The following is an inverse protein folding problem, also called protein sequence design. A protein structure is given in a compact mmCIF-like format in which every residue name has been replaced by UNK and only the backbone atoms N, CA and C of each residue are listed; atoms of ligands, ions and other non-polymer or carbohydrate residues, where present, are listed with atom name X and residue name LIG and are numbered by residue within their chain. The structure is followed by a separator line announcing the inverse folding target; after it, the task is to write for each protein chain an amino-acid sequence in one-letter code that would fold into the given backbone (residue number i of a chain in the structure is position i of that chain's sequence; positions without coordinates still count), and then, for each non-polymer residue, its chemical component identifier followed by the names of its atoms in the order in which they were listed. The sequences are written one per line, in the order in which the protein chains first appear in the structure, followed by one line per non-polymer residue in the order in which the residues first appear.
data_IF_030303508825
#
_entry.id   IF_030303508825
#
_cell.length_a   1.000
_cell.length_b   1.000
_cell.length_c   1.000
_cell.angle_alpha   90.00
_cell.angle_beta   90.00
_cell.angle_gamma   90.00
#
_symmetry.space_group_name_H-M   'P 1'
#
loop_
_entity.id
_entity.type
_entity.pdbx_description
1 polymer ?
#
# COMPACT_ATOMS: atom_id res chain seq x y z
N UNK A 1 84.11 13.05 7.75
CA UNK A 1 82.91 12.90 7.04
C UNK A 1 81.68 11.68 7.01
N UNK A 2 80.81 11.97 7.38
CA UNK A 2 79.50 11.47 8.04
C UNK A 2 79.83 10.02 8.97
N UNK A 3 78.77 10.90 9.96
CA UNK A 3 78.29 10.23 10.82
C UNK A 3 77.39 8.82 10.71
N UNK A 4 77.36 7.80 12.11
CA UNK A 4 75.90 7.65 12.77
C UNK A 4 75.94 7.30 13.66
N UNK A 5 74.89 7.21 14.55
CA UNK A 5 74.04 6.71 15.63
C UNK A 5 73.22 5.89 15.89
N UNK A 6 73.19 5.12 16.97
CA UNK A 6 71.65 4.92 17.07
C UNK A 6 71.64 3.25 16.76
N UNK A 7 70.30 2.75 17.83
CA UNK A 7 69.50 3.01 19.45
C UNK A 7 68.91 1.34 19.77
N UNK A 8 68.24 1.15 20.65
CA UNK A 8 68.05 0.23 20.96
C UNK A 8 66.47 -0.46 20.53
N UNK A 9 65.90 -1.33 19.98
CA UNK A 9 64.47 -1.41 19.90
C UNK A 9 63.59 -2.10 21.45
N UNK A 10 62.62 -1.16 21.33
CA UNK A 10 62.16 -1.75 22.93
C UNK A 10 60.50 -2.30 21.72
N UNK A 11 59.91 -3.56 21.65
CA UNK A 11 58.49 -3.42 21.14
C UNK A 11 57.40 -3.41 22.31
N UNK A 12 56.72 -2.30 21.30
CA UNK A 12 55.94 -2.16 22.73
C UNK A 12 54.44 -2.83 21.50
N UNK A 13 53.51 -3.67 22.01
CA UNK A 13 52.39 -4.79 21.86
C UNK A 13 51.12 -3.69 22.34
N UNK A 14 50.46 -2.76 21.16
CA UNK A 14 48.85 -2.34 21.67
C UNK A 14 47.93 -3.16 21.28
N UNK A 15 47.33 -3.69 22.49
CA UNK A 15 45.93 -4.66 22.34
C UNK A 15 45.01 -3.49 22.16
N UNK A 16 43.74 -3.89 20.71
CA UNK A 16 42.79 -2.83 20.72
C UNK A 16 41.60 -3.67 21.12
N UNK A 17 40.86 -2.86 22.31
CA UNK A 17 39.98 -3.54 22.84
C UNK A 17 38.95 -3.23 21.69
N UNK A 18 38.00 -4.29 20.92
CA UNK A 18 37.06 -4.10 19.78
C UNK A 18 36.01 -3.72 21.06
N UNK A 19 35.18 -2.92 20.71
CA UNK A 19 33.59 -2.62 21.52
C UNK A 19 32.59 -3.26 20.30
N UNK A 20 32.15 -4.27 20.17
CA UNK A 20 30.97 -4.65 18.98
C UNK A 20 29.72 -4.18 19.12
N UNK A 21 29.90 -2.97 18.71
CA UNK A 21 27.96 -2.44 18.24
C UNK A 21 27.36 -3.50 17.49
N UNK A 22 26.20 -4.03 17.78
CA UNK A 22 25.15 -4.73 17.87
C UNK A 22 24.74 -3.93 16.62
N UNK A 23 24.24 -3.60 15.47
CA UNK A 23 23.10 -2.50 14.60
C UNK A 23 22.29 -3.91 14.29
N UNK A 24 20.83 -3.27 14.95
CA UNK A 24 19.82 -4.00 14.38
C UNK A 24 19.46 -3.57 13.50
N UNK A 25 19.47 -4.21 12.35
CA UNK A 25 19.27 -4.09 10.74
C UNK A 25 17.55 -4.13 10.55
N UNK A 26 16.81 -2.93 10.34
CA UNK A 26 15.84 -2.64 9.92
C UNK A 26 15.29 -3.16 8.81
N UNK A 27 15.05 -4.54 8.70
CA UNK A 27 14.63 -4.97 7.17
C UNK A 27 13.58 -4.44 6.59
N UNK A 28 13.28 -3.35 5.95
CA UNK A 28 12.41 -3.10 5.49
C UNK A 28 11.74 -4.41 4.52
N UNK A 29 10.79 -4.69 4.71
CA UNK A 29 10.68 -5.95 3.66
C UNK A 29 9.83 -5.22 2.43
N UNK A 30 10.58 -6.09 0.74
CA UNK A 30 10.25 -5.51 0.12
C UNK A 30 8.67 -5.26 -0.40
N UNK A 31 8.35 -4.07 -0.93
CA UNK A 31 6.85 -4.02 -1.30
C UNK A 31 6.90 -4.28 -2.88
N UNK A 32 5.89 -5.32 -2.75
CA UNK A 32 5.24 -6.06 -4.13
C UNK A 32 4.14 -5.59 -4.47
N UNK A 33 4.12 -5.29 -6.11
CA UNK A 33 3.26 -4.83 -6.79
C UNK A 33 1.62 -6.02 -7.01
N UNK A 34 0.64 -5.62 -6.83
CA UNK A 34 -0.40 -6.42 -6.95
C UNK A 34 -1.39 -5.88 -7.74
N UNK A 35 -2.11 -6.47 -8.39
CA UNK A 35 -3.23 -5.75 -9.29
C UNK A 35 -4.77 -7.01 -8.78
N UNK A 36 -5.69 -6.02 -8.54
CA UNK A 36 -6.87 -6.75 -8.06
C UNK A 36 -7.77 -6.15 -9.34
N UNK A 37 -7.89 -7.40 -10.21
CA UNK A 37 -8.78 -7.59 -11.49
C UNK A 37 -9.53 -8.91 -10.96
N UNK A 38 -10.66 -9.09 -11.84
CA UNK A 38 -11.66 -9.96 -11.72
C UNK A 38 -11.82 -11.36 -12.64
N UNK A 39 -10.32 -11.60 -13.49
CA UNK A 39 -10.13 -12.59 -14.29
C UNK A 39 -9.89 -13.92 -13.84
N UNK A 40 -10.13 -13.81 -12.08
CA UNK A 40 -9.42 -14.73 -11.28
C UNK A 40 -10.41 -16.75 -11.68
N UNK A 41 -10.03 -17.33 -11.77
CA UNK A 41 -10.98 -18.50 -11.78
C UNK A 41 -11.56 -18.72 -10.20
N UNK A 42 -12.87 -18.81 -10.77
CA UNK A 42 -13.76 -18.48 -9.97
C UNK A 42 -14.61 -17.86 -9.81
N UNK A 43 -14.30 -16.76 -10.68
CA UNK A 43 -15.08 -15.24 -10.96
C UNK A 43 -15.82 -15.50 -12.37
N UNK A 44 -17.30 -15.51 -12.01
CA UNK A 44 -18.17 -16.01 -13.56
C UNK A 44 -19.05 -14.62 -13.79
N UNK A 45 -19.21 -14.82 -14.95
CA UNK A 45 -19.84 -13.33 -15.16
C UNK A 45 -21.23 -13.68 -14.60
N UNK A 46 -22.33 -12.81 -14.02
CA UNK A 46 -23.43 -12.89 -13.44
C UNK A 46 -23.23 -13.63 -12.04
N UNK A 47 -21.72 -13.98 -11.31
CA UNK A 47 -22.07 -13.96 -9.97
C UNK A 47 -21.98 -12.78 -9.11
N UNK A 48 -22.97 -12.89 -7.65
CA UNK A 48 -22.90 -11.50 -6.82
C UNK A 48 -21.67 -12.20 -6.15
N UNK A 49 -21.02 -11.03 -5.50
CA UNK A 49 -19.59 -10.91 -4.70
C UNK A 49 -19.48 -10.14 -3.78
N UNK A 50 -20.54 -9.20 -2.90
CA UNK A 50 -20.71 -9.06 -2.27
C UNK A 50 -20.32 -9.34 -0.72
N UNK A 51 -19.69 -8.51 -0.34
CA UNK A 51 -18.95 -9.55 1.15
C UNK A 51 -17.53 -10.59 0.71
N UNK A 52 -17.61 -11.14 -0.82
CA UNK A 52 -16.67 -12.27 -0.90
C UNK A 52 -15.48 -11.70 -0.75
N UNK A 53 -14.11 -12.57 -0.57
CA UNK A 53 -12.47 -11.90 -0.45
C UNK A 53 -12.21 -12.50 -2.23
N UNK A 54 -11.58 -11.82 -2.68
CA UNK A 54 -11.06 -11.91 -4.20
C UNK A 54 -9.50 -10.93 -4.02
N UNK A 55 -8.48 -12.09 -4.20
CA UNK A 55 -6.57 -11.91 -4.29
C UNK A 55 -6.83 -11.54 -2.85
N UNK A 56 -7.66 -11.52 -1.62
CA UNK A 56 -7.40 -11.26 -0.44
C UNK A 56 -8.09 -9.56 0.12
N UNK A 57 -8.86 -8.79 -0.63
CA UNK A 57 -9.41 -8.02 -0.72
C UNK A 57 -10.89 -8.20 -0.45
N UNK A 58 -11.23 -8.18 0.34
CA UNK A 58 -12.59 -8.55 0.76
C UNK A 58 -13.99 -6.86 -0.44
N UNK A 59 -14.48 -7.47 -1.07
CA UNK A 59 -15.40 -6.31 -1.60
C UNK A 59 -16.82 -6.09 -0.72
N UNK A 60 -17.38 -4.96 -1.01
CA UNK A 60 -18.51 -4.48 -0.72
C UNK A 60 -19.09 -3.59 -1.12
N UNK A 61 -20.47 -2.95 -1.13
CA UNK A 61 -20.90 -1.75 -1.42
C UNK A 61 -22.18 -1.36 -0.68
N UNK A 62 -22.46 -0.23 -0.52
CA UNK A 62 -23.57 0.58 0.43
C UNK A 62 -23.61 1.84 -0.42
N UNK A 63 -24.41 2.07 0.15
CA UNK A 63 -25.87 3.55 -0.87
C UNK A 63 -26.30 3.16 -1.71
N UNK A 64 -25.87 2.17 -2.58
CA UNK A 64 -26.43 1.67 -3.55
C UNK A 64 -28.35 1.01 -3.84
N UNK A 65 -29.22 1.79 -3.00
CA UNK A 65 -30.21 1.42 -3.13
C UNK A 65 -30.75 0.16 -3.36
N UNK A 66 -32.25 -0.04 -3.79
CA UNK A 66 -32.84 -1.21 -4.08
C UNK A 66 -33.43 -1.64 -5.32
N UNK A 67 -33.33 -2.85 -5.96
CA UNK A 67 -34.46 -2.85 -7.06
C UNK A 67 -35.97 -4.23 -6.44
N UNK A 68 -36.53 -3.94 -6.97
CA UNK A 68 -37.83 -4.61 -6.11
C UNK A 68 -37.74 -5.04 -4.55
N UNK A 69 -37.35 -4.09 -4.07
CA UNK A 69 -36.78 -4.33 -2.75
C UNK A 69 -36.00 -4.80 -2.17
N UNK A 70 -35.08 -5.52 -2.76
CA UNK A 70 -33.32 -5.87 -2.33
C UNK A 70 -32.47 -5.06 -2.88
N UNK A 71 -31.43 -5.11 -1.99
CA UNK A 71 -30.30 -4.08 -2.31
C UNK A 71 -29.55 -4.85 -3.41
N UNK A 72 -28.71 -3.96 -4.15
CA UNK A 72 -28.25 -3.62 -5.31
C UNK A 72 -27.08 -4.80 -4.91
N UNK A 73 -26.69 -5.66 -5.47
CA UNK A 73 -25.20 -6.59 -4.95
C UNK A 73 -23.84 -5.88 -5.78
N UNK A 74 -23.34 -6.36 -5.50
CA UNK A 74 -22.09 -6.28 -6.22
C UNK A 74 -22.12 -7.60 -7.50
N UNK A 75 -21.71 -8.04 -8.75
CA UNK A 75 -21.85 -8.92 -9.60
C UNK A 75 -20.54 -8.68 -10.94
N UNK A 76 -20.13 -10.06 -11.30
CA UNK A 76 -18.83 -9.85 -11.89
C UNK A 76 -19.68 -9.44 -13.49
N UNK A 77 -19.31 -8.77 -14.30
CA UNK A 77 -19.36 -8.03 -15.67
C UNK A 77 -18.56 -8.74 -16.69
N UNK A 78 -18.86 -9.58 -17.92
CA UNK A 78 -18.10 -9.67 -18.65
C UNK A 78 -17.82 -8.31 -20.14
N UNK A 79 -16.73 -7.50 -19.83
CA UNK A 79 -16.89 -6.95 -20.84
C UNK A 79 -16.84 -6.59 -21.41
N UNK A 80 -16.02 -7.91 -22.49
CA UNK A 80 -15.64 -9.03 -23.74
C UNK A 80 -17.35 -8.95 -23.99
N UNK A 81 -18.44 -8.99 -23.81
CA UNK A 81 -19.66 -9.39 -24.02
C UNK A 81 -19.54 -10.72 -25.22
N UNK A 82 -19.03 -11.62 -24.71
CA UNK A 82 -18.61 -12.76 -25.86
C UNK A 82 -18.04 -12.53 -28.06
N UNK A 83 -17.99 -11.31 -27.58
CA UNK A 83 -17.12 -10.48 -28.59
C UNK A 83 -17.78 -9.51 -29.33
N UNK A 84 -18.74 -8.52 -29.19
CA UNK A 84 -19.37 -7.66 -29.68
C UNK A 84 -20.12 -7.05 -28.90
N UNK A 85 -20.13 -5.43 -28.87
CA UNK A 85 -21.12 -4.86 -28.24
C UNK A 85 -22.61 -5.25 -28.06
N UNK A 86 -23.00 -5.38 -29.46
CA UNK A 86 -24.69 -6.10 -29.07
C UNK A 86 -25.08 -7.32 -28.91
N UNK A 87 -23.89 -7.89 -27.90
CA UNK A 87 -23.89 -9.49 -27.04
C UNK A 87 -23.98 -8.70 -25.70
N UNK A 88 -23.57 -8.20 -25.29
CA UNK A 88 -23.89 -7.39 -23.73
C UNK A 88 -24.86 -7.46 -23.68
N UNK A 89 -24.98 -8.34 -21.99
CA UNK A 89 -26.15 -8.11 -21.20
C UNK A 89 -27.03 -6.70 -20.53
N UNK A 90 -28.18 -6.77 -20.21
CA UNK A 90 -28.46 -5.74 -19.56
C UNK A 90 -28.90 -4.34 -20.05
N UNK A 91 -28.49 -4.48 -21.78
CA UNK A 91 -28.16 -2.98 -22.33
C UNK A 91 -27.10 -2.42 -22.55
N UNK A 92 -25.82 -3.04 -21.51
CA UNK A 92 -24.71 -2.57 -21.23
C UNK A 92 -23.78 -2.49 -22.68
N UNK A 93 -24.31 -2.01 -23.93
CA UNK A 93 -23.50 -1.84 -24.75
C UNK A 93 -22.31 -1.16 -25.01
N UNK A 94 -22.30 -0.18 -23.85
CA UNK A 94 -21.88 0.87 -23.54
C UNK A 94 -20.38 0.16 -22.86
N UNK A 95 -20.60 -0.51 -21.89
CA UNK A 95 -19.71 -1.34 -21.16
C UNK A 95 -18.37 -2.50 -21.86
N UNK A 96 -18.65 -2.37 -23.55
CA UNK A 96 -17.90 -3.19 -23.86
C UNK A 96 -16.40 -2.75 -24.16
N UNK A 97 -15.85 -3.49 -23.41
CA UNK A 97 -14.30 -3.22 -23.35
C UNK A 97 -13.76 -4.84 -23.43
N UNK A 98 -13.47 -5.42 -24.76
CA UNK A 98 -12.95 -6.61 -24.59
C UNK A 98 -11.48 -7.29 -23.94
N UNK A 99 -10.78 -5.88 -23.83
CA UNK A 99 -9.60 -5.88 -23.62
C UNK A 99 -9.36 -6.00 -22.17
N UNK A 100 -10.34 -5.32 -21.42
CA UNK A 100 -10.68 -5.20 -19.91
C UNK A 100 -11.32 -6.47 -19.23
N UNK A 101 -11.60 -7.61 -19.88
CA UNK A 101 -12.31 -8.91 -19.43
C UNK A 101 -13.50 -8.93 -17.98
N UNK A 102 -12.99 -9.00 -17.61
CA UNK A 102 -14.40 -9.01 -16.39
C UNK A 102 -14.32 -8.16 -15.42
N UNK A 103 -14.80 -7.29 -15.41
CA UNK A 103 -15.46 -5.99 -14.63
C UNK A 103 -16.35 -6.64 -13.15
N UNK A 104 -16.17 -5.80 -12.42
CA UNK A 104 -17.18 -5.33 -10.90
C UNK A 104 -18.41 -4.46 -11.51
N UNK A 105 -19.55 -4.51 -10.96
CA UNK A 105 -20.28 -3.44 -11.06
C UNK A 105 -21.31 -3.66 -10.11
N UNK A 106 -22.19 -2.56 -9.71
CA UNK A 106 -23.37 -2.47 -8.89
C UNK A 106 -24.52 -3.31 -10.12
N UNK A 107 -25.03 -4.07 -9.51
CA UNK A 107 -25.80 -5.00 -10.67
C UNK A 107 -27.79 -4.15 -10.15
N UNK A 108 -27.98 -3.48 -11.63
CA UNK A 108 -29.23 -3.34 -11.07
C UNK A 108 -30.59 -3.93 -10.27
N UNK A 109 -30.33 -5.21 -10.80
CA UNK A 109 -31.33 -5.58 -10.00
C UNK A 109 -31.16 -7.47 -9.78
N UNK A 110 -29.82 -7.77 -9.81
CA UNK A 110 -29.25 -8.99 -9.14
C UNK A 110 -29.65 -10.39 -10.06
N UNK A 111 -30.12 -10.41 -11.26
CA UNK A 111 -30.41 -11.47 -12.40
C UNK A 111 -29.01 -12.00 -12.76
N UNK A 112 -28.66 -12.74 -11.94
CA UNK A 112 -27.30 -13.55 -12.62
C UNK A 112 -27.30 -13.95 -14.40
N UNK A 113 -28.74 -14.25 -14.69
CA UNK A 113 -28.21 -14.57 -16.27
C UNK A 113 -28.46 -13.37 -17.02
N UNK A 114 -28.45 -12.39 -16.62
CA UNK A 114 -28.53 -10.87 -17.41
C UNK A 114 -27.82 -9.80 -16.89
N UNK A 115 -26.46 -9.99 -16.50
CA UNK A 115 -25.87 -8.87 -15.87
C UNK A 115 -26.29 -7.25 -16.04
N UNK A 116 -26.24 -6.45 -15.37
CA UNK A 116 -25.99 -5.21 -15.67
C UNK A 116 -26.22 -4.07 -14.96
N UNK A 117 -25.72 -3.40 -15.40
CA UNK A 117 -25.32 -2.12 -14.39
C UNK A 117 -26.35 -1.34 -13.81
N UNK A 118 -25.93 -0.78 -12.64
CA UNK A 118 -27.01 -0.25 -11.92
C UNK A 118 -26.69 1.72 -12.18
N UNK A 119 -27.80 1.75 -12.89
CA UNK A 119 -27.57 3.60 -13.56
C UNK A 119 -27.85 4.54 -12.71
N UNK A 120 -27.49 4.18 -10.91
CA UNK A 120 -28.38 5.12 -9.98
C UNK A 120 -26.90 5.00 -9.18
N UNK A 121 -25.57 4.35 -9.70
CA UNK A 121 -24.16 4.76 -8.66
C UNK A 121 -24.80 3.94 -7.68
N UNK A 122 -24.03 4.01 -6.11
CA UNK A 122 -23.31 3.89 -4.78
C UNK A 122 -21.82 3.72 -4.78
N UNK A 123 -21.82 3.09 -3.81
CA UNK A 123 -20.60 3.18 -3.13
C UNK A 123 -19.38 1.65 -3.36
N UNK A 124 -18.58 1.27 -3.50
CA UNK A 124 -17.73 0.10 -4.19
C UNK A 124 -16.40 0.10 -3.13
N UNK A 125 -16.60 -0.50 -2.12
CA UNK A 125 -15.52 -0.62 -0.60
C UNK A 125 -14.88 -1.84 -1.40
N UNK A 126 -13.16 -1.65 -1.28
CA UNK A 126 -12.30 -2.39 -1.37
C UNK A 126 -11.81 -2.90 0.00
N UNK A 127 -11.69 -3.85 0.56
CA UNK A 127 -10.58 -3.84 2.20
C UNK A 127 -9.82 -4.77 2.30
N UNK A 128 -8.52 -4.66 2.23
CA UNK A 128 -7.17 -4.93 1.77
C UNK A 128 -6.68 -6.20 2.69
N UNK A 129 -7.25 -6.04 4.03
CA UNK A 129 -7.08 -7.14 4.74
C UNK A 129 -5.63 -6.63 5.73
N UNK A 130 -4.49 -6.37 5.18
CA UNK A 130 -3.60 -5.82 5.51
C UNK A 130 -3.07 -4.12 4.38
N UNK A 131 -2.90 -3.06 5.54
CA UNK A 131 -2.56 -1.90 4.17
C UNK A 131 -1.84 -2.28 3.31
N UNK A 132 -2.18 -1.34 2.64
CA UNK A 132 -1.27 -1.37 1.25
C UNK A 132 -1.31 0.07 0.73
N UNK A 133 -0.18 0.10 -0.33
CA UNK A 133 -0.29 1.65 -1.10
C UNK A 133 -0.85 1.39 -2.17
N UNK A 134 -2.17 2.42 -2.61
CA UNK A 134 -3.32 2.11 -3.30
C UNK A 134 -2.72 3.06 -4.66
N UNK A 135 -2.19 2.56 -5.84
CA UNK A 135 -1.31 3.50 -6.96
C UNK A 135 -2.30 3.77 -8.02
N UNK A 136 -3.02 2.88 -8.10
CA UNK A 136 -4.04 3.56 -9.52
C UNK A 136 -5.35 2.64 -9.66
N UNK A 137 -6.56 3.28 -9.90
CA UNK A 137 -8.12 2.45 -10.01
C UNK A 137 -8.18 2.91 -11.58
N UNK A 138 -8.85 2.02 -11.69
CA UNK A 138 -9.41 1.93 -13.33
C UNK A 138 -10.84 1.53 -13.27
N UNK A 139 -11.54 2.49 -13.81
CA UNK A 139 -13.05 3.11 -14.30
C UNK A 139 -13.28 2.70 -15.37
N UNK A 140 -14.53 2.36 -15.86
CA UNK A 140 -15.10 2.50 -17.35
C UNK A 140 -16.26 3.32 -16.86
N UNK A 141 -16.59 3.70 -18.15
CA UNK A 141 -17.99 3.86 -18.20
C UNK A 141 -18.52 4.96 -17.31
N UNK A 142 -17.70 6.17 -16.93
CA UNK A 142 -17.98 7.56 -16.19
C UNK A 142 -18.28 8.59 -17.10
N UNK A 143 -19.79 8.86 -17.27
CA UNK A 143 -19.56 10.01 -17.75
C UNK A 143 -19.11 11.82 -17.38
N UNK A 144 -18.75 12.24 -18.40
CA UNK A 144 -17.63 13.31 -18.29
C UNK A 144 -18.28 14.43 -17.39
N UNK A 145 -19.36 14.37 -17.12
CA UNK A 145 -19.61 15.70 -16.40
C UNK A 145 -20.01 14.93 -14.78
N UNK A 146 -19.54 13.32 -14.52
CA UNK A 146 -20.04 12.47 -13.68
C UNK A 146 -18.57 12.71 -12.59
N UNK A 147 -19.24 13.46 -11.49
CA UNK A 147 -18.03 13.00 -10.19
C UNK A 147 -17.67 11.42 -9.97
N UNK A 148 -16.49 11.17 -9.65
CA UNK A 148 -16.33 9.72 -9.06
C UNK A 148 -15.31 10.74 -7.76
N UNK A 149 -15.65 9.94 -6.58
CA UNK A 149 -15.16 10.56 -5.38
C UNK A 149 -14.69 8.66 -4.87
N UNK A 150 -13.71 9.08 -4.82
CA UNK A 150 -12.78 8.13 -3.57
C UNK A 150 -12.29 8.63 -3.03
N UNK A 151 -12.79 7.29 -1.90
CA UNK A 151 -11.68 7.97 0.13
C UNK A 151 -10.78 6.94 0.19
N UNK A 152 -10.15 7.12 0.18
CA UNK A 152 -8.77 6.28 1.42
C UNK A 152 -8.78 6.09 2.88
N UNK A 153 -8.72 5.23 3.53
CA UNK A 153 -8.82 4.98 5.17
C UNK A 153 -7.46 4.32 5.37
N UNK A 154 -7.01 4.82 6.58
CA UNK A 154 -5.69 4.31 6.80
C UNK A 154 -5.07 4.99 8.18
N UNK A 155 -4.66 4.97 8.81
CA UNK A 155 -4.38 4.94 10.45
C UNK A 155 -3.80 6.46 10.83
N UNK A 156 -3.17 6.85 9.69
CA UNK A 156 -3.41 8.78 9.41
C UNK A 156 -4.31 9.38 9.41
N UNK A 157 -5.58 8.80 8.94
CA UNK A 157 -7.09 8.85 8.68
C UNK A 157 -7.60 9.35 7.65
N UNK A 158 -8.85 9.75 7.03
CA UNK A 158 -8.99 9.37 5.51
C UNK A 158 -8.84 10.83 5.00
N UNK A 159 -8.43 10.49 3.35
CA UNK A 159 -8.22 11.32 2.47
C UNK A 159 -9.47 10.95 1.09
N UNK A 160 -9.92 12.29 0.80
CA UNK A 160 -10.70 12.60 -0.43
C UNK A 160 -10.25 12.50 -1.43
N UNK A 161 -10.28 12.07 -2.36
CA UNK A 161 -10.04 12.39 -4.01
C UNK A 161 -11.16 12.74 -4.73
N UNK A 162 -11.43 13.44 -5.66
CA UNK A 162 -12.59 14.05 -6.53
C UNK A 162 -12.22 14.28 -8.44
N UNK A 163 -12.63 13.33 -8.65
CA UNK A 163 -12.10 12.88 -9.82
C UNK A 163 -13.49 13.06 -11.18
N UNK A 164 -13.21 12.94 -12.42
CA UNK A 164 -14.24 13.33 -13.17
C UNK A 164 -14.03 12.26 -13.99
N UNK A 165 -15.02 11.18 -14.58
CA UNK A 165 -15.62 10.61 -15.38
C UNK A 165 -14.78 10.95 -17.40
N UNK A 166 -14.79 10.23 -17.87
CA UNK A 166 -14.14 10.40 -19.21
C UNK A 166 -14.65 10.48 -20.40
N UNK A 167 -16.23 10.34 -19.99
CA UNK A 167 -17.23 9.74 -21.23
C UNK A 167 -17.79 8.78 -21.38
N UNK A 168 -19.02 8.51 -21.95
CA UNK A 168 -19.41 6.97 -21.69
C UNK A 168 -18.69 6.69 -22.55
N UNK A 169 -18.59 4.91 -22.74
CA UNK A 169 -17.45 3.84 -22.97
C UNK A 169 -15.92 3.73 -22.80
N UNK A 170 -15.77 5.12 -22.25
CA UNK A 170 -14.40 5.39 -21.88
C UNK A 170 -14.06 4.84 -20.39
N UNK A 171 -12.70 4.25 -20.51
CA UNK A 171 -11.58 4.02 -19.31
C UNK A 171 -11.25 5.13 -19.07
N UNK A 172 -11.48 5.31 -17.28
CA UNK A 172 -10.30 6.02 -16.69
C UNK A 172 -9.58 6.00 -15.53
N UNK A 173 -8.68 5.96 -15.53
CA UNK A 173 -7.56 5.63 -14.41
C UNK A 173 -7.30 7.09 -13.75
N UNK A 174 -7.22 6.56 -12.56
CA UNK A 174 -7.10 8.01 -11.33
C UNK A 174 -5.82 7.07 -10.43
N UNK A 175 -5.13 8.14 -10.20
CA UNK A 175 -3.69 7.60 -9.54
C UNK A 175 -3.72 8.74 -8.34
N UNK A 176 -2.18 8.41 -7.70
CA UNK A 176 -2.47 9.97 -6.75
C UNK A 176 -3.11 9.73 -5.34
N UNK A 177 -3.11 8.80 -4.91
CA UNK A 177 -3.87 8.54 -3.88
C UNK A 177 -2.84 8.75 -2.56
N UNK A 178 -1.71 9.37 -2.21
CA UNK A 178 -1.21 9.85 -1.49
C UNK A 178 -0.04 8.11 -1.22
N UNK A 179 0.80 9.05 -0.15
CA UNK A 179 1.53 7.59 0.30
C UNK A 179 1.41 6.79 1.37
N UNK A 180 -0.03 7.03 1.78
CA UNK A 180 -0.52 6.25 2.99
C UNK A 180 -1.05 5.08 3.37
N UNK A 181 -0.76 4.38 4.17
CA UNK A 181 -0.81 3.03 4.30
C UNK A 181 -2.63 2.68 4.38
N UNK A 182 -3.29 2.25 3.62
CA UNK A 182 -4.63 2.35 2.98
C UNK A 182 -5.16 0.81 3.33
N UNK A 183 -6.29 0.92 4.64
CA UNK A 183 -6.44 -0.38 4.73
C UNK A 183 -8.19 -0.38 4.00
N UNK A 184 -8.66 0.46 3.88
CA UNK A 184 -9.90 0.72 2.85
C UNK A 184 -9.47 1.45 2.06
N UNK A 185 -10.17 1.15 0.71
CA UNK A 185 -10.77 2.20 -0.19
C UNK A 185 -12.16 2.17 -0.88
N UNK A 186 -12.85 3.41 -0.78
CA UNK A 186 -14.66 3.30 -1.30
C UNK A 186 -14.15 4.35 -2.70
N UNK A 187 -14.79 4.12 -3.19
CA UNK A 187 -15.43 4.49 -4.93
C UNK A 187 -16.56 4.89 -5.13
N UNK A 188 -17.00 5.94 -4.61
CA UNK A 188 -18.61 6.64 -5.07
C UNK A 188 -19.08 7.04 -6.81
N UNK A 189 -19.42 6.72 -6.91
CA UNK A 189 -20.19 6.93 -8.51
C UNK A 189 -21.34 7.14 -8.51
N UNK A 190 -21.49 8.11 -9.03
CA UNK A 190 -23.59 8.74 -9.00
C UNK A 190 -24.32 7.86 -10.35
N UNK A 191 -24.05 7.34 -11.17
CA UNK A 191 -24.59 7.17 -12.39
C UNK A 191 -24.23 5.38 -12.63
N UNK A 192 -24.44 4.81 -13.50
CA UNK A 192 -23.61 3.28 -14.39
C UNK A 192 -21.95 3.67 -13.81
N UNK A 193 -21.75 2.35 -13.70
CA UNK A 193 -19.88 2.29 -13.88
C UNK A 193 -19.62 0.82 -13.34
N UNK A 194 -18.29 0.33 -13.74
CA UNK A 194 -17.39 -0.90 -14.08
C UNK A 194 -16.03 -0.18 -13.41
N UNK A 195 -15.83 -1.07 -12.19
CA UNK A 195 -14.61 -1.36 -11.88
C UNK A 195 -13.84 -1.95 -12.39
N UNK A 196 -12.47 -2.14 -13.54
CA UNK A 196 -11.73 -2.84 -14.35
C UNK A 196 -10.77 -3.40 -13.16
N UNK A 197 -9.92 -2.51 -12.50
CA UNK A 197 -8.62 -3.36 -11.78
C UNK A 197 -8.75 -2.27 -10.63
N UNK A 198 -7.48 -2.25 -9.68
CA UNK A 198 -7.21 -1.60 -8.18
C UNK A 198 -5.82 -1.95 -8.31
N UNK A 199 -4.61 -1.66 -8.89
CA UNK A 199 -3.24 -1.70 -8.78
C UNK A 199 -2.80 -1.05 -7.51
N UNK A 200 -1.89 -1.91 -6.42
CA UNK A 200 -1.59 -1.43 -5.35
C UNK A 200 -0.36 -2.37 -4.85
N UNK A 201 0.57 -1.82 -4.01
CA UNK A 201 1.66 -2.59 -3.55
C UNK A 201 1.49 -2.87 -1.97
N UNK A 202 1.61 -4.70 -1.57
CA UNK A 202 1.43 -4.66 -0.33
C UNK A 202 2.77 -4.74 0.34
N UNK A 203 2.85 -4.80 1.64
CA UNK A 203 3.79 -5.20 2.29
C UNK A 203 4.18 -6.61 2.73
N UNK A 204 5.26 -6.97 2.03
CA UNK A 204 5.73 -8.07 2.53
C UNK A 204 6.32 -8.29 4.38
N UNK A 205 5.75 -8.64 4.96
CA UNK A 205 6.12 -9.01 6.24
C UNK A 205 7.40 -9.52 5.83
N UNK A 206 8.46 -9.32 6.54
CA UNK A 206 9.86 -10.03 7.15
C UNK A 206 9.66 -11.73 6.43
N UNK A 207 10.24 -12.30 5.82
CA UNK A 207 9.96 -13.88 6.13
C UNK A 207 10.04 -13.86 7.30
N UNK A 208 8.93 -14.37 8.43
CA UNK A 208 9.36 -14.95 9.62
C UNK A 208 10.46 -15.80 9.49
N UNK A 209 11.53 -15.34 10.47
CA UNK A 209 12.94 -15.63 10.17
C UNK A 209 12.37 -16.91 11.69
N UNK A 210 12.43 -17.81 10.49
CA UNK A 210 12.10 -19.30 12.00
C UNK A 210 13.15 -19.48 12.92
N UNK A 211 12.16 -19.16 14.32
CA UNK A 211 13.15 -18.95 15.31
C UNK A 211 14.41 -19.73 15.19
N UNK A 212 15.33 -19.58 15.09
CA UNK A 212 16.69 -20.65 14.89
C UNK A 212 16.54 -21.67 16.24
N UNK A 213 16.71 -23.09 15.47
CA UNK A 213 16.11 -23.97 15.67
C UNK A 213 16.63 -24.28 17.31
N UNK A 214 16.32 -24.02 18.47
CA UNK A 214 16.31 -23.79 19.86
C UNK A 214 17.99 -24.68 19.84
N UNK A 215 19.12 -23.59 19.71
CA UNK A 215 19.78 -24.37 20.34
C UNK A 215 20.08 -24.69 21.91
N UNK A 216 19.62 -25.83 21.21
CA UNK A 216 19.76 -26.75 23.22
C UNK A 216 21.30 -26.43 23.76
N UNK A 217 21.00 -25.51 24.62
CA UNK A 217 22.65 -25.08 25.25
C UNK A 217 23.17 -26.27 25.28
N UNK A 218 24.79 -25.49 24.94
CA UNK A 218 25.83 -27.11 25.07
C UNK A 218 25.99 -27.26 26.86
N UNK A 219 26.02 -28.49 26.91
CA UNK A 219 26.02 -29.60 28.19
C UNK A 219 27.38 -28.25 28.95
N UNK A 220 27.09 -27.84 30.33
CA UNK A 220 27.66 -26.97 30.75
C UNK A 220 29.25 -27.61 30.95
N UNK A 221 29.88 -26.87 30.38
CA UNK A 221 30.96 -27.15 29.96
C UNK A 221 31.76 -27.32 32.15
N UNK A 222 32.22 -27.91 33.00
CA UNK A 222 32.51 -28.00 33.96
C UNK A 222 33.47 -26.72 33.96
N UNK A 223 33.79 -25.37 34.85
CA UNK A 223 34.45 -24.97 34.83
C UNK A 223 36.21 -25.56 35.44
N UNK A 224 37.29 -24.94 34.61
CA UNK A 224 38.12 -25.55 35.19
C UNK A 224 38.35 -25.38 36.43
N UNK A 225 38.91 -25.57 37.13
CA UNK A 225 39.68 -25.79 38.62
C UNK A 225 40.05 -24.24 38.90
N UNK A 226 39.79 -23.22 39.89
CA UNK A 226 40.35 -22.35 40.27
C UNK A 226 41.79 -22.27 40.02
N UNK A 227 42.62 -21.30 39.03
CA UNK A 227 43.93 -20.78 38.61
C UNK A 227 44.15 -19.56 39.85
N UNK A 228 44.82 -19.91 41.40
CA UNK A 228 45.40 -19.00 41.97
C UNK A 228 46.00 -18.00 41.10
N UNK A 229 45.44 -16.13 41.28
CA UNK A 229 46.19 -14.85 41.26
C UNK A 229 46.35 -14.59 40.14
N UNK A 230 45.37 -14.12 39.42
CA UNK A 230 45.58 -12.38 38.66
C UNK A 230 45.41 -11.09 39.41
N UNK A 231 46.28 -10.65 39.04
CA UNK A 231 46.47 -9.61 39.61
C UNK A 231 45.25 -8.15 39.00
N UNK A 232 44.59 -7.86 39.85
CA UNK A 232 43.51 -6.56 39.83
C UNK A 232 43.51 -5.84 38.50
N UNK A 233 43.08 -5.46 37.53
CA UNK A 233 43.04 -4.51 36.67
C UNK A 233 42.64 -3.01 37.47
N UNK A 234 44.07 -1.92 36.86
CA UNK A 234 44.11 -0.50 37.48
C UNK A 234 42.59 0.02 36.65
N UNK A 235 41.31 0.27 37.57
CA UNK A 235 40.69 1.33 37.08
C UNK A 235 41.33 2.94 37.00
N UNK A 236 40.70 3.11 35.42
CA UNK A 236 41.48 4.36 35.43
C UNK A 236 39.86 5.15 34.59
N UNK A 237 39.80 6.33 35.74
CA UNK A 237 38.66 7.56 35.05
C UNK A 237 39.16 8.23 34.03
N UNK A 238 38.21 7.83 32.82
CA UNK A 238 38.24 8.26 32.14
C UNK A 238 37.23 9.58 31.86
N UNK A 239 37.55 10.96 31.62
CA UNK A 239 36.29 11.39 32.10
C UNK A 239 36.04 12.12 30.14
N UNK A 240 34.58 11.97 30.05
CA UNK A 240 34.35 12.00 28.39
C UNK A 240 34.02 13.98 28.35
N UNK A 241 34.33 14.33 27.77
CA UNK A 241 34.18 15.75 27.30
C UNK A 241 33.34 16.20 26.08
N UNK A 242 32.07 16.50 26.78
CA UNK A 242 31.11 16.33 25.81
C UNK A 242 31.62 18.12 24.67
N UNK A 243 31.77 18.11 23.96
CA UNK A 243 31.93 18.92 22.94
C UNK A 243 30.74 19.00 22.28
N UNK A 244 30.21 20.71 22.53
CA UNK A 244 28.75 21.08 22.03
C UNK A 244 29.25 21.52 20.88
N UNK A 245 27.99 21.26 19.43
CA UNK A 245 27.45 22.22 18.51
C UNK A 245 26.88 22.91 18.42
N UNK A 246 26.48 24.02 18.93
CA UNK A 246 25.26 25.22 18.21
C UNK A 246 25.38 25.53 16.90
N UNK A 247 24.50 25.98 16.66
CA UNK A 247 24.15 26.79 15.25
C UNK A 247 22.68 26.29 14.69
N UNK A 248 21.87 27.10 14.91
CA UNK A 248 21.49 28.02 14.25
C UNK A 248 21.08 28.30 12.50
N UNK A 249 20.09 28.09 12.68
CA UNK A 249 19.62 29.08 10.93
C UNK A 249 18.14 30.01 11.23
N UNK A 250 17.89 30.41 11.26
CA UNK A 250 16.70 31.47 11.00
C UNK A 250 16.70 31.79 9.50
N UNK A 251 15.16 31.90 9.20
CA UNK A 251 15.29 32.41 7.71
C UNK A 251 13.67 32.55 7.68
N UNK A 252 13.22 34.31 7.59
CA UNK A 252 12.50 34.98 7.39
C UNK A 252 11.15 34.98 6.53
N UNK A 253 10.07 35.61 6.82
CA UNK A 253 9.22 36.10 6.39
C UNK A 253 9.62 36.56 4.46
N UNK A 254 8.05 35.93 3.80
CA UNK A 254 7.78 36.82 2.62
C UNK A 254 6.43 36.64 2.91
N UNK A 255 5.69 38.11 3.15
CA UNK A 255 4.53 38.46 2.60
C UNK A 255 4.13 38.81 0.99
N UNK A 256 2.75 38.14 0.48
CA UNK A 256 2.73 38.94 -0.94
C UNK A 256 1.55 39.45 -0.48
N UNK A 257 1.09 40.43 -0.66
CA UNK A 257 -0.21 41.17 -0.44
C UNK A 257 -0.31 41.25 -2.26
N UNK A 258 -1.39 41.08 -2.95
CA UNK A 258 -1.92 41.34 -4.34
C UNK A 258 -3.09 41.59 -4.20
N UNK A 259 -3.40 42.75 -4.27
CA UNK A 259 -4.57 43.94 -4.95
C UNK A 259 -4.96 43.38 -6.28
N UNK A 260 -6.37 43.37 -6.83
CA UNK A 260 -6.64 44.44 -7.95
C UNK A 260 -7.53 42.90 -8.25
N UNK A 261 -8.82 43.54 -8.83
CA UNK A 261 -9.34 45.11 -9.01
C UNK A 261 -11.07 45.08 -10.03
N UNK A 262 -12.27 45.41 -8.61
CA UNK A 262 -13.37 45.29 -9.50
C UNK A 262 -13.99 46.10 -10.71
N UNK A 263 -14.63 45.10 -11.89
CA UNK A 263 -15.38 46.15 -13.25
C UNK A 263 -16.38 45.04 -13.12
N UNK A 264 -17.35 45.78 -13.30
CA UNK A 264 -18.92 45.52 -14.09
C UNK A 264 -19.48 44.97 -13.00
#
# INVERSE_FOLDING_TARGET
MSTSSAFNKLSMATGAAFVALSFTAIQAGSAQAAILDFDEPGLSPGQKVTNQEVQGVRLGVFDQGTTGGQPRDLMIYNSACGGAASHCTGEDDDLFKPRLGNTLIISEDNDSSDPDDSAFGGTFTFDFGKSVFVDELTLLDIEASDPVRVTTFSESGNQEFNFFGRGNNLISSFSGFGNDRVNRLNVTVVNSAAVGAVSYNRFQSPPDFETPPNFETPPYFETPPDVPGAPEPLTVFGSVTALGFGGWLKKKHARKDNKANPKA
#
